data_IF_437988086087
#
_entry.id   IF_437988086087
#
_cell.length_a   1.000
_cell.length_b   1.000
_cell.length_c   1.000
_cell.angle_alpha   90.00
_cell.angle_beta   90.00
_cell.angle_gamma   90.00
#
_symmetry.space_group_name_H-M   'P 1'
#
loop_
_entity.id
_entity.type
_entity.pdbx_description
1 polymer ?
#
# COMPACT_ATOMS: atom_id res chain seq x y z
N UNK A 1 6.27 -9.01 -12.38
CA UNK A 1 5.86 -7.73 -11.55
C UNK A 1 6.05 -6.70 -12.35
N UNK A 2 6.72 -6.85 -13.36
CA UNK A 2 6.69 -5.52 -14.47
C UNK A 2 5.44 -4.92 -14.73
N UNK A 3 4.08 -6.20 -15.35
CA UNK A 3 3.16 -6.02 -15.62
C UNK A 3 2.01 -5.47 -14.71
N UNK A 4 2.31 -5.75 -13.41
CA UNK A 4 1.84 -5.60 -12.33
C UNK A 4 1.88 -3.70 -11.98
N UNK A 5 2.88 -3.62 -11.69
CA UNK A 5 3.74 -2.23 -11.56
C UNK A 5 3.11 -1.25 -12.71
N UNK A 6 2.45 -1.70 -14.10
CA UNK A 6 1.89 -0.55 -14.99
C UNK A 6 0.53 -0.71 -15.24
N UNK A 7 -0.36 -1.53 -14.25
CA UNK A 7 -1.72 -1.63 -13.78
C UNK A 7 -1.60 -0.85 -13.14
N UNK A 8 -0.89 -0.89 -11.97
CA UNK A 8 -1.01 0.10 -10.51
C UNK A 8 -0.68 1.48 -11.18
N UNK A 9 -0.01 1.75 -12.16
CA UNK A 9 0.00 2.86 -12.41
C UNK A 9 -0.86 3.55 -13.86
N UNK A 10 -1.70 2.94 -13.93
CA UNK A 10 -2.77 3.22 -14.70
C UNK A 10 -3.63 4.04 -14.34
N UNK A 11 -4.15 4.72 -15.20
CA UNK A 11 -5.01 6.36 -15.10
C UNK A 11 -6.55 5.51 -14.90
N UNK A 12 -6.51 3.98 -15.11
CA UNK A 12 -7.83 3.34 -15.27
C UNK A 12 -8.09 2.79 -13.89
N UNK A 13 -8.83 3.67 -12.90
CA UNK A 13 -8.82 2.97 -11.54
C UNK A 13 -9.71 1.67 -11.32
N UNK A 14 -10.08 0.72 -12.60
CA UNK A 14 -10.58 -0.46 -12.45
C UNK A 14 -9.58 -1.28 -12.60
N UNK A 15 -8.40 -0.76 -13.38
CA UNK A 15 -6.80 -1.71 -13.61
C UNK A 15 -6.40 -1.27 -12.51
N UNK A 16 -6.14 -0.49 -12.14
CA UNK A 16 -5.36 -0.13 -10.54
C UNK A 16 -6.07 -1.00 -9.44
N UNK A 17 -7.66 -1.31 -9.45
CA UNK A 17 -7.85 -2.14 -8.51
C UNK A 17 -7.69 -3.49 -8.67
N UNK A 18 -8.08 -4.13 -9.74
CA UNK A 18 -7.44 -5.01 -10.18
C UNK A 18 -6.23 -5.74 -9.90
N UNK A 19 -5.01 -4.98 -10.12
CA UNK A 19 -3.54 -5.35 -9.91
C UNK A 19 -3.40 -5.26 -8.38
N UNK A 20 -4.46 -4.48 -7.32
CA UNK A 20 -4.35 -3.97 -6.24
C UNK A 20 -4.64 -5.37 -5.24
N UNK A 21 -6.07 -6.06 -6.06
CA UNK A 21 -6.64 -7.19 -5.27
C UNK A 21 -5.47 -8.08 -5.28
N UNK A 22 -4.23 -8.50 -6.56
CA UNK A 22 -3.90 -9.71 -7.44
C UNK A 22 -2.69 -9.54 -6.39
N UNK A 23 -2.33 -8.40 -5.97
CA UNK A 23 -1.27 -8.26 -5.00
C UNK A 23 -1.26 -7.88 -3.63
N UNK A 24 -2.65 -8.19 -3.04
CA UNK A 24 -2.89 -8.04 -1.77
C UNK A 24 -2.90 -9.74 -1.33
N UNK A 25 -3.81 -10.77 -2.29
CA UNK A 25 -3.95 -12.18 -2.24
C UNK A 25 -1.96 -12.65 -2.36
N UNK A 26 -1.16 -12.09 -3.58
CA UNK A 26 -0.21 -12.36 -3.46
C UNK A 26 0.37 -12.05 -1.96
N UNK A 27 0.57 -10.98 -1.84
CA UNK A 27 1.29 -10.92 -0.54
C UNK A 27 0.66 -11.68 0.88
N UNK A 28 -0.71 -11.71 1.04
CA UNK A 28 -1.23 -12.57 2.06
C UNK A 28 -1.12 -14.06 2.28
N UNK A 29 -0.21 -14.83 1.15
CA UNK A 29 0.47 -15.94 1.07
C UNK A 29 1.66 -16.18 1.16
N UNK A 30 2.77 -14.77 0.84
CA UNK A 30 3.96 -14.22 0.84
C UNK A 30 4.79 -14.56 2.10
N UNK A 31 6.32 -15.09 2.02
CA UNK A 31 7.01 -15.60 3.34
C UNK A 31 8.10 -14.29 2.89
N UNK A 32 8.71 -13.91 4.31
CA UNK A 32 10.38 -13.24 4.30
C UNK A 32 11.02 -13.62 2.99
N UNK A 33 11.29 -14.69 2.72
CA UNK A 33 12.49 -15.41 1.79
C UNK A 33 11.87 -14.35 0.46
N UNK A 34 10.51 -14.58 0.05
CA UNK A 34 10.11 -14.26 -1.07
C UNK A 34 10.36 -12.80 -1.04
N UNK A 35 9.94 -11.58 -0.50
CA UNK A 35 9.70 -10.30 -0.72
C UNK A 35 11.06 -9.83 -0.30
N UNK A 36 12.40 -10.58 -0.49
CA UNK A 36 13.87 -10.51 0.12
C UNK A 36 14.22 -10.19 -1.72
N UNK A 37 13.87 -10.79 -2.80
CA UNK A 37 13.32 -10.97 -3.86
C UNK A 37 12.43 -9.59 -5.05
N UNK A 38 11.67 -9.15 -3.88
CA UNK A 38 10.54 -8.67 -4.39
C UNK A 38 11.02 -7.10 -4.59
N UNK A 39 10.94 -6.53 -5.62
CA UNK A 39 11.36 -4.78 -5.94
C UNK A 39 10.20 -3.60 -5.03
N UNK A 40 10.76 -4.10 -3.63
CA UNK A 40 10.21 -3.03 -2.34
C UNK A 40 10.15 -1.64 -3.10
N UNK A 41 11.18 -1.34 -3.38
CA UNK A 41 11.36 0.36 -3.43
C UNK A 41 10.71 0.66 -5.04
N UNK A 42 10.82 -0.23 -5.86
CA UNK A 42 9.61 0.52 -6.78
C UNK A 42 7.98 0.42 -6.60
N UNK A 43 8.06 -0.78 -5.54
CA UNK A 43 6.13 -0.84 -4.97
C UNK A 43 5.71 0.27 -3.99
N UNK A 44 6.70 -0.07 -3.28
CA UNK A 44 6.27 1.39 -1.61
C UNK A 44 6.14 2.63 -2.58
N UNK A 45 6.60 3.01 -3.17
CA UNK A 45 6.28 5.02 -3.89
C UNK A 45 5.01 4.54 -4.47
N UNK A 46 4.29 3.63 -5.42
CA UNK A 46 3.25 3.27 -5.68
C UNK A 46 2.46 3.40 -4.63
N UNK A 47 2.46 1.93 -4.13
CA UNK A 47 1.34 2.22 -3.36
C UNK A 47 0.91 3.41 -2.41
N UNK A 48 1.86 4.01 -1.72
CA UNK A 48 1.78 4.83 -0.99
C UNK A 48 1.08 6.67 -2.06
N UNK A 49 1.46 6.46 -3.63
CA UNK A 49 0.73 7.50 -4.33
C UNK A 49 -0.69 7.13 -4.56
N UNK A 50 -1.25 6.15 -4.00
CA UNK A 50 -2.97 5.45 -4.57
C UNK A 50 -3.02 5.67 -3.28
N UNK A 51 -2.39 5.60 -2.05
CA UNK A 51 -2.87 5.73 -0.73
C UNK A 51 -3.45 7.27 -0.54
N UNK A 52 -2.51 8.37 -1.06
CA UNK A 52 -2.50 9.63 -0.91
C UNK A 52 -3.24 10.27 -1.96
N UNK A 53 -3.81 9.34 -3.32
CA UNK A 53 -4.30 9.97 -4.33
C UNK A 53 -4.85 8.82 -5.30
N UNK A 54 -6.34 8.24 -4.64
CA UNK A 54 -6.60 6.86 -5.42
C UNK A 54 -7.27 7.11 -6.37
N UNK A 55 -6.97 8.33 -7.51
CA UNK A 55 -7.55 8.51 -8.97
C UNK A 55 -8.79 8.40 -8.81
N UNK A 56 -9.84 8.78 -9.82
CA UNK A 56 -10.96 9.58 -10.55
C UNK A 56 -12.31 8.82 -10.14
N UNK A 57 -12.32 8.15 -9.02
CA UNK A 57 -13.76 7.24 -8.89
C UNK A 57 -13.97 7.57 -7.46
N UNK A 58 -15.05 8.27 -7.11
CA UNK A 58 -15.38 8.44 -5.74
C UNK A 58 -15.70 6.57 -4.99
N UNK A 59 -16.71 6.07 -5.75
CA UNK A 59 -16.80 4.48 -5.24
C UNK A 59 -16.16 3.65 -5.68
N UNK A 60 -14.51 4.03 -6.30
CA UNK A 60 -13.99 2.71 -5.82
C UNK A 60 -12.35 3.11 -5.33
N UNK A 61 -12.59 4.61 -5.19
CA UNK A 61 -10.88 5.48 -4.39
C UNK A 61 -11.04 4.60 -2.73
N UNK A 62 -11.94 4.09 -1.82
CA UNK A 62 -11.70 3.86 -0.76
C UNK A 62 -11.60 2.43 -0.84
N UNK A 63 -11.81 1.58 -2.08
CA UNK A 63 -11.21 0.28 -1.64
C UNK A 63 -9.63 0.03 -2.65
N UNK A 64 -9.25 0.94 -3.30
CA UNK A 64 -8.04 1.46 -3.71
C UNK A 64 -6.97 2.02 -2.39
N UNK A 65 -7.31 2.89 -1.75
CA UNK A 65 -6.60 2.87 -0.64
C UNK A 65 -6.86 2.14 0.53
N UNK A 66 -8.01 1.11 0.78
CA UNK A 66 -8.10 -0.05 1.61
C UNK A 66 -6.84 -1.03 1.14
N UNK A 67 -7.10 -1.38 -0.08
CA UNK A 67 -5.74 -2.40 -0.68
C UNK A 67 -4.56 -2.04 -0.44
N UNK A 68 -4.27 -0.20 -0.98
CA UNK A 68 -2.68 -0.58 -1.00
C UNK A 68 -2.18 0.00 0.40
N UNK A 69 -3.21 0.06 1.44
CA UNK A 69 -2.76 0.03 3.32
C UNK A 69 -2.32 -0.82 3.32
N UNK A 70 -3.49 -2.04 2.91
CA UNK A 70 -3.32 -3.28 3.19
C UNK A 70 -1.99 -4.27 2.52
N UNK A 71 -1.49 -3.74 1.42
CA UNK A 71 -0.22 -4.08 1.02
C UNK A 71 0.67 -3.60 1.24
N UNK A 72 1.01 -2.15 2.34
CA UNK A 72 1.88 -1.99 2.77
C UNK A 72 1.88 -2.39 3.98
N UNK A 73 1.05 -2.70 4.65
CA UNK A 73 0.89 -3.09 5.79
C UNK A 73 1.59 -4.47 5.85
N UNK A 74 1.25 -5.76 4.91
CA UNK A 74 1.67 -7.02 4.86
C UNK A 74 2.94 -6.87 4.70
N UNK A 75 3.47 -6.02 3.77
CA UNK A 75 4.98 -5.95 3.13
C UNK A 75 6.15 -5.80 4.88
N UNK A 76 5.26 -5.10 5.54
CA UNK A 76 6.05 -4.55 6.85
C UNK A 76 5.94 -5.35 8.01
N UNK A 77 4.62 -6.77 7.67
CA UNK A 77 4.54 -7.21 8.70
C UNK A 77 5.51 -8.24 8.40
N UNK A 78 5.43 -8.86 6.90
CA UNK A 78 5.94 -9.91 6.77
C UNK A 78 7.84 -9.71 6.96
N UNK A 79 8.24 -8.64 6.56
CA UNK A 79 9.37 -8.18 6.34
C UNK A 79 9.30 -6.75 7.08
N UNK A 80 9.70 -6.63 8.57
CA UNK A 80 9.75 -4.91 9.50
C UNK A 80 10.93 -4.35 8.74
N UNK A 81 12.38 -4.75 8.24
CA UNK A 81 13.44 -3.99 7.61
C UNK A 81 12.36 -3.16 6.51
N UNK A 82 11.52 -2.88 5.78
CA UNK A 82 10.79 -2.75 4.73
C UNK A 82 10.11 -0.91 4.93
N UNK A 83 9.67 -1.04 6.74
CA UNK A 83 9.41 0.02 7.58
C UNK A 83 10.55 1.56 7.25
N UNK A 84 11.35 1.24 6.39
CA UNK A 84 12.65 2.26 6.30
C UNK A 84 12.40 2.97 4.97
N UNK A 85 12.22 1.98 4.05
CA UNK A 85 12.03 2.04 2.53
C UNK A 85 10.80 3.06 2.61
N UNK A 86 9.18 2.74 3.36
CA UNK A 86 7.99 3.56 3.68
C UNK A 86 8.91 5.17 3.80
N UNK A 87 9.19 4.71 5.18
CA UNK A 87 9.79 6.35 5.91
C UNK A 87 10.64 7.14 4.18
N UNK A 88 11.62 6.42 4.09
CA UNK A 88 12.61 7.15 2.98
C UNK A 88 11.17 7.39 1.78
N UNK A 89 10.92 6.57 1.33
CA UNK A 89 9.82 7.01 0.33
C UNK A 89 8.89 8.35 0.36
N UNK A 90 8.76 8.89 1.83
CA UNK A 90 7.92 9.86 1.73
C UNK A 90 6.35 9.53 2.66
N UNK A 91 6.46 8.04 3.20
CA UNK A 91 5.03 6.96 3.13
C UNK A 91 4.49 8.14 4.31
N UNK A 92 5.26 8.58 5.88
CA UNK A 92 4.96 9.01 6.93
C UNK A 92 3.90 10.50 7.18
N UNK A 93 3.95 11.33 6.39
CA UNK A 93 2.75 12.19 5.93
C UNK A 93 1.68 11.62 5.86
N UNK A 94 1.98 10.44 4.66
CA UNK A 94 0.78 10.22 3.95
C UNK A 94 -0.10 8.94 4.80
N UNK A 95 0.81 8.41 5.60
CA UNK A 95 -0.21 7.59 6.64
C UNK A 95 -0.50 8.84 7.40
N UNK A 96 -0.05 9.52 7.92
CA UNK A 96 -0.52 10.57 8.87
C UNK A 96 -1.61 11.10 8.83
N UNK A 97 -1.71 11.39 7.55
CA UNK A 97 -2.85 12.33 6.58
C UNK A 97 -4.08 11.24 6.62
N UNK A 98 -4.20 10.34 6.44
CA UNK A 98 -4.98 9.15 6.47
C UNK A 98 -5.49 8.56 7.75
N UNK A 99 -4.71 9.24 9.04
CA UNK A 99 -5.17 8.70 10.34
C UNK A 99 -6.53 9.79 10.21
N UNK A 100 -6.29 10.90 10.02
CA UNK A 100 -7.64 12.19 9.79
C UNK A 100 -8.09 12.05 9.30
N UNK A 101 -8.50 10.99 7.80
CA UNK A 101 -9.34 11.11 7.07
C UNK A 101 -10.33 10.11 7.97
N UNK A 102 -11.87 10.70 8.25
CA UNK A 102 -12.87 9.79 8.69
C UNK A 102 -14.01 9.28 8.16
N UNK A 103 -13.33 9.15 6.81
CA UNK A 103 -14.55 8.77 5.78
C UNK A 103 -14.08 7.35 5.29
N UNK A 104 -12.87 6.54 5.73
CA UNK A 104 -12.11 5.44 5.86
C UNK A 104 -11.77 5.36 6.89
N UNK A 105 -12.52 4.46 7.95
CA UNK A 105 -12.34 4.00 9.36
C UNK A 105 -11.32 2.47 9.09
N UNK A 106 -11.34 2.49 8.04
CA UNK A 106 -11.05 0.63 8.29
C UNK A 106 -9.13 0.93 8.01
N UNK A 107 -8.95 2.11 6.91
CA UNK A 107 -8.27 2.87 5.99
C UNK A 107 -7.00 3.40 7.32
N UNK A 108 -7.50 4.18 8.51
CA UNK A 108 -7.09 4.31 9.20
C UNK A 108 -6.76 3.86 10.11
N UNK A 109 -7.50 2.84 10.41
CA UNK A 109 -7.13 1.33 11.84
C UNK A 109 -5.55 1.56 11.23
N UNK A 110 -5.88 0.62 10.28
CA UNK A 110 -4.76 -0.09 9.56
C UNK A 110 -3.26 0.54 9.56
N UNK A 111 -3.68 1.94 8.83
CA UNK A 111 -2.13 3.03 8.81
C UNK A 111 -1.30 3.17 11.00
N UNK A 112 -2.66 2.96 11.78
CA UNK A 112 -2.38 3.21 13.55
C UNK A 112 -1.17 1.96 13.34
N UNK A 113 -1.25 0.35 12.73
CA UNK A 113 -0.69 -0.11 12.91
C UNK A 113 0.26 -0.26 12.27
N UNK A 114 0.55 0.09 10.91
CA UNK A 114 1.66 0.56 10.00
C UNK A 114 2.63 1.19 11.04
N UNK A 115 2.00 2.38 11.52
CA UNK A 115 3.09 3.36 12.36
C UNK A 115 3.65 2.84 13.49
N UNK A 116 2.77 2.21 14.25
CA UNK A 116 3.17 1.53 15.35
C UNK A 116 4.55 0.61 15.24
N UNK A 117 4.49 -0.02 14.07
CA UNK A 117 5.63 -1.18 13.27
C UNK A 117 6.81 -0.41 12.63
N UNK A 118 6.93 1.20 12.26
CA UNK A 118 7.44 1.73 11.57
C UNK A 118 8.38 2.68 13.22
N UNK A 119 7.43 2.22 14.11
CA UNK A 119 7.56 3.00 15.29
C UNK A 119 8.74 2.47 16.48
N UNK A 120 8.52 1.46 16.19
CA UNK A 120 9.11 -0.12 17.29
C UNK A 120 10.91 -0.52 16.18
#
# INVERSE_FOLDING_TARGET
>A
FSPLLRELRSDDGNRQLMALTELSEQLSFSSEEALISFPMETFIPVLIGLLNNPGTGDEISGQVMLLSCRCLYNVVDILPPTARIIVAAGGLPVLCANLLNVEYIDVAELTVSIIEQIAE
#
